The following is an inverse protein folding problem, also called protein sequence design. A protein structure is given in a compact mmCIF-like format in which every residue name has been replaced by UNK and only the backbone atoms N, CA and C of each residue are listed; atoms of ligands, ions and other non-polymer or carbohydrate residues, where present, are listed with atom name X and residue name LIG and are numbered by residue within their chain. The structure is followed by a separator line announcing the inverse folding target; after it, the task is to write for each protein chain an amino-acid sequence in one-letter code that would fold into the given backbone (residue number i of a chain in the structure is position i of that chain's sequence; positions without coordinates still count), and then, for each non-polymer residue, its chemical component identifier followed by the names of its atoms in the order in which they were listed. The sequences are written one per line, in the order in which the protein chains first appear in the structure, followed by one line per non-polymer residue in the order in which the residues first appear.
data_IF_753905764152
#
_entry.id   IF_753905764152
#
_cell.length_a   1.000
_cell.length_b   1.000
_cell.length_c   1.000
_cell.angle_alpha   90.00
_cell.angle_beta   90.00
_cell.angle_gamma   90.00
#
_symmetry.space_group_name_H-M   'P 1'
#
loop_
_entity.id
_entity.type
_entity.pdbx_description
1 polymer ?
#
# COMPACT_ATOMS: atom_id res chain seq x y z
N UNK A 1 -43.85 15.06 -7.04
CA UNK A 1 -43.66 14.74 -5.15
C UNK A 1 -44.29 12.79 -4.95
N UNK A 2 -42.81 12.61 -4.08
CA UNK A 2 -42.74 11.38 -3.57
C UNK A 2 -42.44 11.08 -1.98
N UNK A 3 -43.18 10.03 -1.88
CA UNK A 3 -43.33 9.16 -0.29
C UNK A 3 -41.90 8.80 -0.12
N UNK A 4 -41.09 8.86 0.91
CA UNK A 4 -40.37 8.04 1.64
C UNK A 4 -39.77 7.10 0.77
N UNK A 5 -41.10 6.09 1.06
CA UNK A 5 -40.90 4.19 0.57
C UNK A 5 -40.52 4.20 -0.95
N UNK A 6 -41.44 5.25 -1.48
CA UNK A 6 -41.09 5.87 -2.73
C UNK A 6 -39.61 5.72 -3.39
N UNK A 7 -39.02 7.17 -2.58
CA UNK A 7 -37.85 7.47 -2.75
C UNK A 7 -36.25 6.20 -2.44
N UNK A 8 -36.94 5.53 -1.30
CA UNK A 8 -35.95 4.51 -0.81
C UNK A 8 -35.87 3.51 -1.88
N UNK A 9 -36.91 3.17 -2.61
CA UNK A 9 -37.19 2.17 -3.78
C UNK A 9 -36.29 2.49 -4.92
N UNK A 10 -36.38 4.06 -5.78
CA UNK A 10 -35.77 4.47 -6.60
C UNK A 10 -34.43 4.79 -6.77
N UNK A 11 -33.64 5.26 -5.38
CA UNK A 11 -32.61 5.53 -4.76
C UNK A 11 -32.16 4.51 -4.11
N UNK A 12 -32.38 3.06 -3.37
CA UNK A 12 -31.69 1.92 -2.84
C UNK A 12 -31.34 2.38 -1.50
N UNK A 13 -31.27 3.82 -1.02
CA UNK A 13 -31.14 4.68 -0.02
C UNK A 13 -31.89 3.95 1.22
N UNK A 14 -31.51 3.50 2.49
CA UNK A 14 -32.26 2.72 3.12
C UNK A 14 -32.56 4.15 4.48
N UNK A 15 -33.95 3.54 4.79
CA UNK A 15 -34.60 4.29 5.38
C UNK A 15 -33.91 5.63 6.23
N UNK A 16 -32.81 4.86 7.23
CA UNK A 16 -32.13 5.33 8.15
C UNK A 16 -31.30 6.26 7.44
N UNK A 17 -30.74 5.98 6.81
CA UNK A 17 -29.53 6.80 5.37
C UNK A 17 -30.23 8.39 5.25
N UNK A 18 -31.91 7.84 4.77
CA UNK A 18 -32.61 9.27 4.34
C UNK A 18 -32.96 9.80 5.38
N UNK A 19 -33.55 9.48 6.95
CA UNK A 19 -33.70 10.08 7.63
C UNK A 19 -32.42 10.99 8.33
N UNK A 20 -31.62 10.37 8.11
CA UNK A 20 -30.28 11.19 8.80
C UNK A 20 -29.29 12.29 7.88
N UNK A 21 -30.12 12.20 6.55
CA UNK A 21 -29.74 13.52 5.28
C UNK A 21 -31.00 14.40 5.97
N UNK A 22 -32.07 13.82 6.27
CA UNK A 22 -32.51 15.20 6.57
C UNK A 22 -33.05 15.70 7.64
N UNK A 23 -32.09 14.87 8.67
CA UNK A 23 -32.37 15.44 10.43
C UNK A 23 -31.30 16.19 10.69
N UNK A 24 -31.97 17.45 10.69
CA UNK A 24 -31.19 18.84 11.08
C UNK A 24 -30.44 19.30 12.73
N UNK A 25 -30.86 17.86 13.66
CA UNK A 25 -30.20 17.72 14.95
C UNK A 25 -29.13 17.85 15.19
N UNK A 26 -27.98 18.56 15.23
CA UNK A 26 -26.46 18.57 14.95
C UNK A 26 -26.09 18.79 16.83
N UNK A 27 -26.27 16.99 16.83
CA UNK A 27 -25.68 16.69 18.11
C UNK A 27 -24.11 15.39 17.61
N UNK A 28 -24.54 14.86 16.71
CA UNK A 28 -23.50 13.84 16.26
C UNK A 28 -23.79 13.12 14.90
N UNK A 29 -23.01 13.13 13.91
CA UNK A 29 -23.30 12.59 12.95
C UNK A 29 -24.88 12.55 11.46
N UNK A 30 -24.99 13.43 11.74
CA UNK A 30 -26.38 13.79 11.22
C UNK A 30 -25.95 14.88 10.26
N UNK A 31 -26.20 14.29 8.35
CA UNK A 31 -25.81 15.22 7.51
C UNK A 31 -26.24 16.37 7.15
N UNK A 32 -27.49 16.87 7.57
CA UNK A 32 -28.57 17.92 7.87
C UNK A 32 -28.22 18.95 6.90
N UNK A 33 -28.04 18.45 5.72
CA UNK A 33 -28.07 19.58 4.92
C UNK A 33 -29.49 19.87 3.64
N UNK A 34 -30.25 18.68 4.35
CA UNK A 34 -31.24 18.47 2.94
C UNK A 34 -32.52 18.92 3.69
N UNK A 35 -33.71 19.37 3.44
CA UNK A 35 -34.68 19.74 3.77
C UNK A 35 -35.70 19.06 2.98
N UNK A 36 -36.66 18.20 3.16
CA UNK A 36 -37.66 17.62 1.86
C UNK A 36 -38.60 19.10 1.51
N UNK A 37 -39.60 19.11 0.19
CA UNK A 37 -39.93 19.83 -0.23
C UNK A 37 -41.33 20.38 0.49
N UNK A 38 -41.65 19.56 1.54
CA UNK A 38 -42.28 19.29 2.32
C UNK A 38 -42.49 18.27 3.36
N UNK A 39 -41.88 19.33 4.75
CA UNK A 39 -42.02 18.65 6.16
C UNK A 39 -43.29 19.05 7.01
N UNK A 40 -43.45 18.25 7.93
CA UNK A 40 -44.62 17.97 8.17
C UNK A 40 -44.22 16.20 9.61
N UNK A 41 -45.20 16.91 10.77
CA UNK A 41 -44.92 15.35 11.37
C UNK A 41 -45.75 14.57 11.05
N UNK A 42 -44.46 13.26 10.83
CA UNK A 42 -45.01 11.95 10.35
C UNK A 42 -45.20 12.43 8.38
N UNK A 43 -44.71 13.25 7.94
CA UNK A 43 -45.13 13.22 7.32
C UNK A 43 -44.20 14.05 6.18
N UNK A 44 -43.40 12.98 5.43
CA UNK A 44 -42.22 14.17 4.30
C UNK A 44 -42.75 13.90 3.15
N UNK A 45 -42.84 15.27 2.29
CA UNK A 45 -42.25 14.88 0.62
C UNK A 45 -41.56 15.55 -0.11
N UNK A 46 -40.85 14.66 -0.99
CA UNK A 46 -39.71 15.25 -1.66
C UNK A 46 -39.98 15.50 -3.21
N UNK A 47 -39.79 16.47 -4.14
CA UNK A 47 -39.65 16.77 -5.01
C UNK A 47 -38.26 16.31 -6.15
N UNK A 48 -38.39 16.79 -7.32
CA UNK A 48 -37.68 16.22 -8.21
C UNK A 48 -35.97 16.47 -7.67
N UNK A 49 -35.57 17.97 -7.42
CA UNK A 49 -34.44 18.10 -6.86
C UNK A 49 -33.90 17.35 -5.64
N UNK A 50 -34.95 16.89 -4.50
CA UNK A 50 -34.91 16.04 -4.02
C UNK A 50 -34.33 14.41 -4.37
N UNK A 51 -35.08 14.12 -4.73
CA UNK A 51 -34.92 12.60 -5.56
C UNK A 51 -33.45 12.92 -6.65
N UNK A 52 -32.88 13.65 -7.30
CA UNK A 52 -31.80 14.24 -7.74
C UNK A 52 -30.81 14.17 -7.05
N UNK A 53 -30.79 14.46 -5.90
CA UNK A 53 -29.33 14.56 -4.28
C UNK A 53 -29.48 13.71 -4.00
N UNK A 54 -30.73 12.58 -3.35
CA UNK A 54 -30.70 11.25 -3.31
C UNK A 54 -29.63 10.50 -4.22
N UNK A 55 -30.01 10.39 -5.40
CA UNK A 55 -29.65 9.60 -6.07
C UNK A 55 -27.91 10.40 -6.28
N UNK A 56 -27.81 11.03 -6.14
CA UNK A 56 -25.96 10.98 -6.24
C UNK A 56 -25.66 11.10 -4.71
N UNK A 57 -26.09 11.24 -3.93
CA UNK A 57 -25.46 10.91 -2.30
C UNK A 57 -25.39 9.15 -2.93
N UNK A 58 -26.37 8.83 -3.34
CA UNK A 58 -26.37 7.54 -3.64
C UNK A 58 -24.98 6.81 -4.89
N UNK A 59 -24.44 7.63 -5.81
CA UNK A 59 -23.48 7.79 -6.18
C UNK A 59 -22.46 7.71 -5.26
N UNK A 60 -21.91 9.13 -4.90
CA UNK A 60 -21.05 9.08 -3.69
C UNK A 60 -20.32 7.90 -3.20
N UNK A 61 -21.99 7.63 -2.32
CA UNK A 61 -21.56 6.28 -1.18
C UNK A 61 -21.08 4.94 -1.75
N UNK A 62 -22.04 4.93 -3.53
CA UNK A 62 -20.87 3.32 -3.99
C UNK A 62 -19.63 3.64 -4.37
N UNK A 63 -19.43 4.60 -4.58
CA UNK A 63 -17.65 5.35 -5.12
C UNK A 63 -16.94 5.09 -3.93
N UNK A 64 -17.55 4.98 -2.39
CA UNK A 64 -16.66 4.93 -1.22
C UNK A 64 -16.54 6.46 -0.44
N UNK A 65 -17.24 7.14 -0.75
CA UNK A 65 -17.42 8.15 0.13
C UNK A 65 -18.24 7.23 1.45
N UNK A 66 -17.99 8.10 2.44
CA UNK A 66 -18.70 7.86 3.82
C UNK A 66 -19.39 8.95 3.64
N UNK A 67 -20.62 8.34 4.81
CA UNK A 67 -22.25 9.09 4.83
C UNK A 67 -21.83 10.96 5.21
N UNK A 68 -20.75 11.11 6.32
CA UNK A 68 -20.32 11.93 6.70
C UNK A 68 -19.37 13.20 5.75
N UNK A 69 -19.14 12.70 5.02
CA UNK A 69 -18.29 13.36 3.43
C UNK A 69 -18.93 13.94 2.78
N UNK A 70 -20.45 13.15 2.48
CA UNK A 70 -21.22 13.06 1.41
C UNK A 70 -21.83 14.73 1.40
N UNK A 71 -22.04 15.03 2.51
CA UNK A 71 -22.43 16.28 2.51
C UNK A 71 -21.85 17.88 1.98
N UNK A 72 -20.76 17.49 2.31
CA UNK A 72 -19.34 18.64 1.85
C UNK A 72 -19.12 18.43 0.56
N UNK A 73 -19.07 17.51 0.32
CA UNK A 73 -18.94 17.24 -1.40
C UNK A 73 -20.20 17.62 -2.26
N UNK A 74 -21.03 16.86 -1.84
CA UNK A 74 -22.12 17.67 -2.43
C UNK A 74 -22.30 19.90 -2.85
N UNK A 75 -22.18 19.64 -1.61
CA UNK A 75 -21.94 21.31 -1.31
C UNK A 75 -21.17 22.01 -2.04
N UNK A 76 -19.97 21.36 -2.32
CA UNK A 76 -18.59 22.05 -3.27
C UNK A 76 -19.01 21.82 -5.03
N UNK A 77 -20.30 20.75 -4.78
CA UNK A 77 -20.82 21.01 -6.80
C UNK A 77 -21.61 21.66 -7.38
N UNK A 78 -21.97 22.46 -5.85
CA UNK A 78 -23.28 23.65 -6.66
C UNK A 78 -22.35 25.44 -6.47
N UNK A 79 -20.99 25.05 -5.37
CA UNK A 79 -19.71 25.84 -5.73
C UNK A 79 -18.85 25.92 -7.01
N UNK A 80 -18.45 27.63 -6.85
CA UNK A 80 -17.51 27.68 -7.93
C UNK A 80 -16.37 27.20 -7.82
N UNK A 81 -15.95 26.24 -8.54
CA UNK A 81 -14.46 25.74 -8.90
C UNK A 81 -14.51 24.19 -8.95
N UNK A 82 -13.25 24.01 -8.53
CA UNK A 82 -13.30 22.44 -8.73
C UNK A 82 -12.44 21.55 -7.43
N UNK A 83 -13.46 22.27 -6.44
CA UNK A 83 -13.12 21.24 -5.20
C UNK A 83 -13.81 19.85 -5.05
N UNK A 84 -14.90 19.99 -5.67
CA UNK A 84 -15.62 18.49 -6.35
C UNK A 84 -14.48 17.75 -6.43
N UNK A 85 -14.27 18.40 -7.95
CA UNK A 85 -13.38 17.50 -8.85
C UNK A 85 -11.99 16.96 -7.79
N UNK A 86 -11.55 17.65 -7.44
CA UNK A 86 -10.55 17.46 -6.68
C UNK A 86 -10.91 16.10 -5.69
N UNK A 87 -11.84 16.46 -4.72
CA UNK A 87 -12.50 15.34 -3.75
C UNK A 87 -12.50 14.25 -4.44
N UNK A 88 -13.09 13.83 -5.60
CA UNK A 88 -13.25 12.49 -6.08
C UNK A 88 -12.08 11.75 -6.72
N UNK A 89 -11.08 13.13 -7.44
CA UNK A 89 -9.31 12.95 -7.44
C UNK A 89 -8.76 12.25 -6.36
N UNK A 90 -8.82 12.69 -5.06
CA UNK A 90 -8.32 12.03 -3.80
C UNK A 90 -8.53 10.82 -3.27
N UNK A 91 -10.15 11.30 -3.85
CA UNK A 91 -11.02 9.54 -3.53
C UNK A 91 -10.52 8.00 -4.31
N UNK A 92 -10.49 8.86 -5.88
CA UNK A 92 -9.55 7.60 -6.70
C UNK A 92 -8.18 7.16 -6.33
N UNK A 93 -7.13 8.48 -6.01
CA UNK A 93 -6.00 7.99 -5.21
C UNK A 93 -6.26 6.59 -4.00
N UNK A 94 -6.83 7.31 -2.99
CA UNK A 94 -7.26 6.46 -1.87
C UNK A 94 -7.40 4.95 -2.61
N UNK A 95 -8.71 4.99 -3.43
CA UNK A 95 -8.94 3.52 -3.95
C UNK A 95 -7.72 2.92 -4.77
N UNK A 96 -7.12 3.68 -5.37
CA UNK A 96 -5.87 3.29 -6.37
C UNK A 96 -5.00 2.45 -5.23
N UNK A 97 -4.38 3.26 -4.25
CA UNK A 97 -3.48 2.82 -3.16
C UNK A 97 -3.60 1.24 -2.16
N UNK A 98 -5.34 1.34 -2.00
CA UNK A 98 -5.89 0.31 -1.38
C UNK A 98 -5.99 -1.07 -2.66
N UNK A 99 -6.32 -0.76 -3.73
CA UNK A 99 -6.11 -1.61 -4.92
C UNK A 99 -4.29 -2.31 -5.24
N UNK A 100 -3.27 -1.56 -5.11
CA UNK A 100 -2.09 -1.29 -4.67
C UNK A 100 -1.64 -2.55 -3.89
N UNK A 101 -2.28 -2.09 -2.57
CA UNK A 101 -2.35 -3.09 -1.30
C UNK A 101 -3.33 -4.31 -1.45
N UNK A 102 -4.33 -4.75 -2.31
CA UNK A 102 -4.79 -5.67 -2.27
C UNK A 102 -3.97 -6.81 -3.26
N UNK A 103 -3.42 -6.16 -3.95
CA UNK A 103 -2.84 -6.97 -5.17
C UNK A 103 -1.51 -7.27 -4.59
N UNK A 104 -0.87 -7.06 -3.69
CA UNK A 104 0.40 -7.15 -3.24
C UNK A 104 0.20 -8.30 -1.48
N UNK A 105 -0.91 -8.35 -1.47
CA UNK A 105 -1.66 -9.25 -0.44
C UNK A 105 -1.83 -10.61 -1.13
N UNK A 106 -2.59 -10.15 -2.48
CA UNK A 106 -2.93 -11.35 -3.35
C UNK A 106 -1.67 -12.13 -4.04
N UNK A 107 -0.51 -11.37 -4.48
CA UNK A 107 0.58 -12.28 -4.61
C UNK A 107 1.54 -12.91 -3.51
N UNK A 108 1.52 -12.24 -1.94
CA UNK A 108 2.13 -12.77 -1.22
C UNK A 108 1.44 -14.03 -0.86
N UNK A 109 0.23 -14.13 -0.92
CA UNK A 109 -0.68 -15.58 -0.64
C UNK A 109 -0.06 -16.66 -1.78
N UNK A 110 0.02 -16.44 -3.27
CA UNK A 110 0.27 -17.12 -4.05
C UNK A 110 1.74 -17.45 -3.73
N UNK A 111 2.73 -16.61 -3.21
CA UNK A 111 3.65 -17.23 -3.04
C UNK A 111 3.90 -18.16 -1.74
N UNK A 112 3.13 -17.91 -0.88
CA UNK A 112 3.40 -18.39 0.51
C UNK A 112 2.20 -20.22 -0.31
N UNK A 113 1.54 -20.37 -1.08
CA UNK A 113 0.59 -21.26 -1.92
C UNK A 113 2.03 -22.04 -2.20
N UNK A 114 2.53 -21.84 -2.90
CA UNK A 114 3.71 -22.22 -4.10
C UNK A 114 4.34 -23.00 -2.98
N UNK A 115 5.15 -21.79 -2.23
CA UNK A 115 6.51 -22.59 -1.45
C UNK A 115 5.66 -23.59 -0.63
N UNK A 116 4.77 -23.39 -0.05
CA UNK A 116 3.99 -24.87 1.06
C UNK A 116 3.72 -25.89 0.73
N UNK A 117 3.33 -25.86 -1.16
CA UNK A 117 2.89 -27.19 -1.98
C UNK A 117 3.95 -27.83 -2.00
N UNK A 118 5.39 -27.10 -2.70
CA UNK A 118 6.39 -27.68 -2.96
C UNK A 118 7.46 -28.33 -1.67
N UNK A 119 6.90 -27.89 -0.42
CA UNK A 119 7.81 -28.63 0.48
C UNK A 119 7.30 -29.28 1.53
N UNK A 120 8.17 -30.65 2.19
CA UNK A 120 7.58 -30.99 3.09
C UNK A 120 7.31 -30.16 4.37
N UNK A 121 6.65 -30.71 5.19
CA UNK A 121 6.03 -29.69 6.32
C UNK A 121 7.02 -28.98 6.96
N UNK A 122 7.69 -29.53 7.35
CA UNK A 122 8.87 -29.11 8.43
C UNK A 122 9.91 -28.26 7.97
N UNK A 123 9.79 -28.05 6.60
CA UNK A 123 10.53 -27.65 5.93
C UNK A 123 9.72 -25.93 5.28
N UNK A 124 7.95 -25.90 5.41
CA UNK A 124 7.31 -24.73 5.01
C UNK A 124 7.82 -23.37 5.30
N UNK A 125 7.95 -23.25 6.67
CA UNK A 125 8.66 -22.06 7.04
C UNK A 125 9.76 -21.09 6.32
N UNK A 126 10.74 -22.15 6.23
CA UNK A 126 11.76 -21.64 5.45
C UNK A 126 11.71 -21.50 4.04
N UNK A 127 10.78 -22.52 3.23
CA UNK A 127 10.28 -22.35 2.17
C UNK A 127 10.06 -21.02 2.20
N UNK A 128 8.82 -20.77 2.58
CA UNK A 128 8.07 -19.53 2.35
C UNK A 128 9.11 -18.02 3.11
N UNK A 129 9.72 -18.13 4.20
CA UNK A 129 10.69 -17.20 4.54
C UNK A 129 11.88 -17.13 2.94
N UNK A 130 12.70 -17.98 2.28
CA UNK A 130 13.30 -17.95 0.99
C UNK A 130 12.72 -17.16 0.17
N UNK A 131 10.84 -17.44 -0.02
CA UNK A 131 10.32 -16.96 -1.64
C UNK A 131 9.82 -15.21 -0.72
N UNK A 132 9.82 -14.81 0.63
CA UNK A 132 9.55 -13.85 0.41
C UNK A 132 10.68 -12.67 0.63
N UNK A 133 12.03 -13.34 0.76
CA UNK A 133 13.67 -12.93 0.98
C UNK A 133 13.61 -12.45 -0.49
N UNK A 134 13.83 -13.51 -1.40
CA UNK A 134 13.73 -13.60 -2.79
C UNK A 134 12.59 -12.33 -3.24
N UNK A 135 11.58 -12.20 -2.82
CA UNK A 135 10.47 -11.66 -3.51
C UNK A 135 11.02 -9.85 -3.05
N UNK A 136 11.03 -9.68 -2.14
CA UNK A 136 11.79 -8.42 -1.23
C UNK A 136 13.18 -8.15 -1.61
N UNK A 137 14.08 -9.17 -2.46
CA UNK A 137 15.08 -8.61 -2.58
C UNK A 137 14.73 -8.19 -4.22
N UNK A 138 14.05 -9.01 -4.78
CA UNK A 138 13.24 -8.40 -6.08
C UNK A 138 12.46 -6.83 -6.45
N UNK A 139 11.61 -6.35 -5.06
CA UNK A 139 11.10 -5.61 -5.43
C UNK A 139 12.06 -4.17 -4.88
N UNK A 140 13.38 -4.36 -3.83
CA UNK A 140 14.47 -3.73 -4.08
C UNK A 140 15.07 -2.90 -5.25
N UNK A 141 15.21 -3.55 -6.04
CA UNK A 141 16.12 -4.12 -7.00
C UNK A 141 15.31 -2.82 -8.00
N UNK A 142 13.92 -3.43 -8.52
CA UNK A 142 12.81 -2.80 -9.28
C UNK A 142 12.70 -1.11 -8.93
N UNK A 143 12.59 -1.22 -7.15
CA UNK A 143 12.33 0.34 -6.92
C UNK A 143 13.77 1.15 -7.12
N UNK A 144 15.07 0.69 -6.92
CA UNK A 144 15.97 1.04 -6.77
C UNK A 144 16.50 1.67 -8.63
N UNK A 145 15.88 0.62 -9.71
CA UNK A 145 15.77 0.65 -10.86
C UNK A 145 15.38 2.09 -11.53
N UNK A 146 13.78 2.06 -11.01
CA UNK A 146 13.46 2.92 -11.04
C UNK A 146 13.52 4.12 -11.15
N UNK A 147 14.11 4.62 -9.71
CA UNK A 147 14.95 5.74 -9.58
C UNK A 147 16.24 6.30 -10.29
N UNK A 148 16.94 5.50 -10.34
CA UNK A 148 18.45 5.27 -11.10
C UNK A 148 18.47 5.39 -12.39
N UNK A 149 16.91 5.17 -13.00
CA UNK A 149 16.44 4.97 -14.53
C UNK A 149 18.08 3.89 -15.30
N UNK A 150 18.13 2.80 -14.57
CA UNK A 150 18.88 1.70 -14.71
C UNK A 150 18.68 1.53 -15.60
N UNK A 151 20.00 0.34 -16.26
CA UNK A 151 19.73 -0.49 -17.78
C UNK A 151 19.27 -1.63 -17.22
N UNK A 152 18.56 -2.48 -17.97
CA UNK A 152 17.89 -3.51 -17.86
C UNK A 152 19.12 -4.83 -17.58
N UNK A 153 20.42 -4.52 -17.96
CA UNK A 153 21.90 -4.94 -17.81
C UNK A 153 22.00 -5.24 -16.33
N UNK A 154 22.07 -3.88 -16.08
CA UNK A 154 22.87 -3.88 -14.21
C UNK A 154 21.53 -4.25 -13.89
N UNK A 155 20.30 -4.02 -14.09
CA UNK A 155 19.50 -4.75 -13.13
C UNK A 155 19.38 -6.07 -13.19
N UNK A 156 19.87 -7.13 -14.19
CA UNK A 156 19.72 -8.43 -14.52
C UNK A 156 21.29 -8.53 -13.03
N UNK A 157 22.23 -8.42 -13.05
CA UNK A 157 23.40 -8.51 -12.83
C UNK A 157 23.08 -8.02 -10.49
N UNK A 158 22.40 -6.94 -10.48
CA UNK A 158 22.11 -6.53 -9.51
C UNK A 158 21.29 -7.03 -8.43
N UNK A 159 20.25 -7.73 -9.39
CA UNK A 159 19.24 -9.04 -9.09
C UNK A 159 19.36 -10.16 -8.60
N UNK A 160 20.36 -10.52 -9.60
CA UNK A 160 21.08 -12.05 -9.61
C UNK A 160 22.62 -12.07 -8.13
N UNK A 161 22.63 -10.72 -7.95
CA UNK A 161 23.86 -10.38 -6.53
C UNK A 161 22.53 -10.73 -5.23
N UNK A 162 21.54 -9.69 -5.33
CA UNK A 162 20.95 -9.75 -4.10
C UNK A 162 19.53 -10.76 -3.76
N UNK A 163 19.40 -11.41 -5.20
CA UNK A 163 18.94 -12.74 -4.59
C UNK A 163 19.56 -14.32 -4.15
N UNK A 164 20.86 -13.76 -4.73
CA UNK A 164 22.07 -14.73 -4.12
C UNK A 164 21.99 -14.16 -2.64
N UNK A 165 22.27 -13.05 -2.32
CA UNK A 165 22.56 -12.66 -0.68
C UNK A 165 21.20 -13.40 0.33
N UNK A 166 20.16 -13.35 -0.25
CA UNK A 166 18.81 -13.85 0.15
C UNK A 166 18.67 -15.21 0.36
N UNK A 167 19.24 -16.29 -0.57
CA UNK A 167 19.48 -17.29 -0.06
C UNK A 167 20.82 -17.69 0.73
N UNK A 168 21.65 -16.95 0.60
CA UNK A 168 23.19 -16.78 1.77
C UNK A 168 22.01 -16.95 2.99
N UNK A 169 21.40 -15.78 2.93
CA UNK A 169 20.95 -16.04 4.52
C UNK A 169 20.16 -16.76 5.21
N UNK A 170 19.18 -17.44 3.91
CA UNK A 170 18.37 -18.85 4.74
C UNK A 170 19.46 -19.71 4.84
N UNK A 171 20.12 -20.04 4.22
CA UNK A 171 21.03 -21.11 4.36
C UNK A 171 22.06 -21.11 5.37
N UNK A 172 22.78 -19.83 5.97
CA UNK A 172 22.63 -19.54 7.00
C UNK A 172 22.27 -19.56 8.29
N UNK A 173 20.53 -18.91 8.45
CA UNK A 173 19.54 -19.60 9.29
C UNK A 173 19.69 -21.20 9.63
N UNK A 174 19.50 -21.81 8.47
CA UNK A 174 19.86 -23.26 8.43
C UNK A 174 20.91 -23.87 9.10
N UNK A 175 21.90 -23.42 9.12
CA UNK A 175 23.29 -23.94 9.80
C UNK A 175 24.10 -24.64 8.13
N UNK A 176 23.40 -24.92 6.68
CA UNK A 176 24.01 -24.96 5.58
C UNK A 176 25.46 -24.47 5.08
N UNK A 177 24.87 -23.07 5.30
CA UNK A 177 26.55 -22.29 5.20
C UNK A 177 27.22 -22.30 5.89
N UNK A 178 28.56 -22.51 6.14
CA UNK A 178 29.99 -22.16 6.59
C UNK A 178 30.51 -21.05 6.97
N UNK A 179 29.59 -20.42 7.61
CA UNK A 179 30.16 -19.20 8.07
C UNK A 179 30.28 -17.31 6.74
N UNK A 180 29.29 -17.59 6.68
CA UNK A 180 28.73 -16.15 6.26
C UNK A 180 28.31 -15.40 7.32
N UNK A 181 29.66 -14.89 7.83
CA UNK A 181 29.71 -14.11 9.01
C UNK A 181 29.35 -12.51 8.56
N UNK A 182 28.71 -11.69 9.78
CA UNK A 182 28.55 -10.51 9.40
C UNK A 182 29.19 -9.57 8.49
N UNK A 183 30.81 -9.97 8.51
CA UNK A 183 32.08 -9.27 8.22
C UNK A 183 31.78 -9.52 6.56
N UNK A 184 31.40 -10.85 6.17
CA UNK A 184 31.16 -11.20 4.85
C UNK A 184 30.40 -10.23 4.05
N UNK A 185 29.21 -10.22 4.98
CA UNK A 185 27.69 -9.53 4.39
C UNK A 185 28.25 -7.90 4.38
N UNK A 186 29.05 -7.68 5.16
CA UNK A 186 29.28 -6.00 5.29
C UNK A 186 30.61 -6.12 4.25
N UNK A 187 31.51 -6.91 4.14
CA UNK A 187 32.04 -7.10 2.74
C UNK A 187 31.84 -6.85 1.56
N UNK A 188 30.20 -7.77 0.98
CA UNK A 188 29.49 -7.55 0.19
C UNK A 188 29.14 -6.17 0.02
N UNK A 189 28.47 -5.68 0.70
CA UNK A 189 27.91 -4.52 0.94
C UNK A 189 28.67 -3.26 1.23
N UNK A 190 30.03 -3.13 1.66
CA UNK A 190 31.16 -2.25 1.31
C UNK A 190 31.59 -2.81 0.10
N UNK A 191 31.97 -3.92 -1.08
CA UNK A 191 32.02 -3.89 -2.31
C UNK A 191 30.68 -3.54 -3.35
N UNK A 192 29.91 -3.48 -2.82
CA UNK A 192 28.48 -2.89 -3.51
C UNK A 192 28.71 -1.14 -3.14
N UNK A 193 29.27 -0.42 -2.39
CA UNK A 193 29.25 0.88 -2.45
C UNK A 193 30.50 1.30 -2.69
N UNK A 194 31.45 0.39 -2.79
CA UNK A 194 33.24 0.57 -3.04
C UNK A 194 33.47 1.16 -4.72
N UNK A 195 33.26 2.34 -5.48
CA UNK A 195 33.65 2.96 -6.54
C UNK A 195 34.39 2.19 -7.71
N UNK A 196 34.57 0.76 -7.76
CA UNK A 196 35.24 0.40 -8.59
C UNK A 196 34.53 -0.83 -9.54
N UNK A 197 33.19 -0.63 -9.30
CA UNK A 197 32.76 -0.94 -10.68
C UNK A 197 32.06 -0.35 -11.97
N UNK A 198 31.01 -0.56 -13.00
CA UNK A 198 30.61 0.35 -13.63
C UNK A 198 29.82 1.33 -12.97
N UNK A 199 29.80 2.68 -13.11
CA UNK A 199 29.57 3.47 -11.94
C UNK A 199 27.82 3.49 -11.94
N UNK A 200 27.23 2.77 -12.81
CA UNK A 200 25.17 2.66 -12.54
C UNK A 200 24.88 1.40 -11.74
N UNK A 201 25.65 -0.12 -11.72
CA UNK A 201 25.62 -0.97 -11.13
C UNK A 201 25.89 -0.98 -10.03
N UNK A 202 26.77 -0.82 -9.25
CA UNK A 202 27.11 -0.27 -8.31
C UNK A 202 26.04 0.61 -7.29
N UNK A 203 26.07 1.71 -7.97
CA UNK A 203 25.39 2.55 -7.44
C UNK A 203 23.84 1.84 -7.26
N UNK A 204 23.01 0.86 -8.32
CA UNK A 204 22.00 0.39 -7.81
C UNK A 204 22.16 -0.63 -7.11
N UNK A 205 22.66 -1.38 -7.15
CA UNK A 205 22.87 -2.53 -5.97
C UNK A 205 23.21 -2.26 -4.68
N UNK A 206 23.72 -0.86 -4.32
CA UNK A 206 23.55 -0.22 -2.99
C UNK A 206 22.30 0.39 -2.76
N UNK A 207 21.32 1.40 -3.63
CA UNK A 207 20.45 1.75 -3.60
C UNK A 207 19.31 -0.04 -3.36
N UNK A 208 19.47 -0.38 -4.49
CA UNK A 208 18.75 -1.81 -3.68
C UNK A 208 18.96 -2.61 -2.27
N UNK A 209 19.85 -2.61 -1.54
CA UNK A 209 20.52 -2.68 -0.48
C UNK A 209 19.99 -1.86 0.78
N UNK A 210 19.92 -0.52 0.37
CA UNK A 210 19.46 0.20 1.02
C UNK A 210 17.58 0.32 1.35
N UNK A 211 17.35 -0.39 0.06
CA UNK A 211 15.37 -0.64 0.00
C UNK A 211 15.10 -1.73 0.97
N UNK A 212 15.74 -2.78 0.38
CA UNK A 212 15.78 -4.32 1.30
C UNK A 212 15.89 -4.36 2.70
N UNK A 213 16.79 -3.44 3.11
CA UNK A 213 17.27 -3.27 4.71
C UNK A 213 16.47 -2.15 5.48
N UNK A 214 15.50 -1.70 4.34
CA UNK A 214 14.24 -0.67 5.07
C UNK A 214 13.16 -1.44 5.52
N UNK A 215 12.88 -2.75 4.51
CA UNK A 215 11.32 -3.66 4.73
C UNK A 215 11.77 -4.27 5.99
N UNK A 216 11.07 -3.58 6.69
CA UNK A 216 11.33 -4.18 8.31
C UNK A 216 10.54 -6.00 8.58
N UNK A 217 10.22 -6.72 7.34
CA UNK A 217 10.16 -8.06 7.16
C UNK A 217 11.34 -8.96 6.73
N UNK A 218 12.70 -7.94 6.81
CA UNK A 218 14.13 -8.65 6.30
C UNK A 218 14.76 -8.73 7.88
N UNK A 219 14.32 -8.25 8.84
CA UNK A 219 14.90 -7.97 10.01
C UNK A 219 14.85 -9.03 11.26
N UNK A 220 13.89 -9.77 10.97
CA UNK A 220 14.04 -11.62 11.50
C UNK A 220 14.51 -12.46 10.97
N UNK A 221 14.87 -12.20 9.49
CA UNK A 221 15.69 -13.00 8.59
C UNK A 221 17.03 -12.97 9.22
N UNK A 222 17.71 -11.54 8.85
CA UNK A 222 18.77 -10.38 8.84
C UNK A 222 18.98 -11.04 10.56
N UNK A 223 18.43 -11.18 11.68
CA UNK A 223 18.66 -11.20 13.29
C UNK A 223 19.29 -12.45 13.54
N UNK A 224 18.42 -13.28 12.63
CA UNK A 224 18.96 -14.93 12.48
C UNK A 224 20.04 -15.59 11.95
N UNK A 225 19.94 -14.85 11.23
CA UNK A 225 21.68 -15.14 9.99
C UNK A 225 22.99 -14.74 11.12
N UNK A 226 22.58 -13.48 11.31
CA UNK A 226 24.24 -12.51 11.56
C UNK A 226 23.90 -12.03 13.06
N UNK A 227 22.68 -12.67 14.19
CA UNK A 227 22.69 -12.75 15.36
C UNK A 227 22.49 -11.02 15.69
N UNK A 228 22.06 -10.60 17.34
CA UNK A 228 21.35 -9.88 17.72
C UNK A 228 22.26 -8.33 17.25
N UNK A 229 21.07 -7.66 16.97
CA UNK A 229 21.82 -6.03 16.44
C UNK A 229 22.04 -5.59 15.08
N UNK A 230 22.05 -6.76 14.14
CA UNK A 230 22.49 -6.79 13.22
C UNK A 230 21.54 -6.26 11.87
N UNK A 231 20.43 -6.57 12.02
CA UNK A 231 19.59 -5.70 10.84
C UNK A 231 19.85 -4.10 11.46
N UNK A 232 19.54 -3.27 12.91
CA UNK A 232 19.98 -2.14 12.72
C UNK A 232 21.15 -1.27 12.65
N UNK A 233 22.23 -2.39 12.47
CA UNK A 233 23.54 -1.66 11.89
C UNK A 233 23.69 -1.94 10.94
N UNK A 234 23.74 -2.98 9.91
CA UNK A 234 23.51 -3.19 8.53
C UNK A 234 22.45 -1.67 7.86
N UNK A 235 21.61 -1.23 8.34
CA UNK A 235 20.66 -0.31 7.72
C UNK A 235 21.51 0.86 8.02
N UNK A 236 22.23 1.23 9.08
CA UNK A 236 23.05 2.67 9.56
C UNK A 236 24.44 2.23 8.96
N UNK A 237 24.85 1.52 8.31
CA UNK A 237 26.01 1.13 7.93
C UNK A 237 25.60 1.55 6.36
N UNK A 238 24.55 1.07 6.02
CA UNK A 238 24.35 1.69 4.09
C UNK A 238 23.49 2.61 4.20
N UNK A 239 23.16 3.26 5.26
CA UNK A 239 22.75 5.27 5.23
C UNK A 239 23.89 6.15 5.40
N UNK A 240 24.88 5.61 5.77
CA UNK A 240 26.11 6.16 6.18
C UNK A 240 26.94 5.91 4.36
N UNK A 241 26.61 5.41 3.56
CA UNK A 241 27.43 5.23 2.34
C UNK A 241 26.75 5.29 0.66
N UNK A 242 25.11 5.52 1.38
CA UNK A 242 24.22 5.71 0.34
C UNK A 242 23.67 7.19 0.28
N UNK A 243 24.58 8.33 0.02
CA UNK A 243 23.60 9.77 0.60
C UNK A 243 22.50 9.65 -0.63
N UNK A 244 21.32 10.43 -0.08
CA UNK A 244 19.64 10.55 -0.68
C UNK A 244 19.91 11.27 -1.49
N UNK A 245 19.50 10.86 -2.92
CA UNK A 245 18.99 11.21 -4.17
C UNK A 245 18.83 13.15 -3.84
N UNK A 246 19.84 14.10 -4.22
CA UNK A 246 19.78 15.42 -4.62
C UNK A 246 18.33 15.56 -4.96
N UNK A 247 17.48 15.97 -4.11
CA UNK A 247 16.12 16.44 -4.49
C UNK A 247 15.97 17.47 -6.05
#
# INVERSE_FOLDING_TARGET
MWKRSEVEQLTGLGRHTIQDLCNQNTSRDGLGFWEPAVMKPDYSRFDEGDLLAFYLVRQLVKVGFTPAEVGPVVLEMTEQGDAFVRALRTRAHVLADRRTKIDMQMSALERFEEAAADSAPEERLYAVMTAELMASAEHAIDAAASELRASDLACERARARLVGMARDLVAAIRGEAAGVNANEFESCLAAACAAGGAPGEQALLARAVAHFLNEVENGVPIELAFGKGSFVHLRQAILARTPAPEQ
#
